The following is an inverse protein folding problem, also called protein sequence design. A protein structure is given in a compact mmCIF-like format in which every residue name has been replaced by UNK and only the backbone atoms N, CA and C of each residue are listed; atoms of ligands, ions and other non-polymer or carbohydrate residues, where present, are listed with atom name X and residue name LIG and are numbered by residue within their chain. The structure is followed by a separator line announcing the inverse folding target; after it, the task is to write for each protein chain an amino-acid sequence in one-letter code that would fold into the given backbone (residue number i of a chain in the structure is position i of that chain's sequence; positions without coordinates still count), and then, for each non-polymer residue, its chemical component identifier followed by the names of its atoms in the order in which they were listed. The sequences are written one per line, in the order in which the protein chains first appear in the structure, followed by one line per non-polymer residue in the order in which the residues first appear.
data_IF_828682562512
#
_entry.id   IF_828682562512
#
_cell.length_a   1.000
_cell.length_b   1.000
_cell.length_c   1.000
_cell.angle_alpha   90.00
_cell.angle_beta   90.00
_cell.angle_gamma   90.00
#
_symmetry.space_group_name_H-M   'P 1'
#
loop_
_entity.id
_entity.type
_entity.pdbx_description
1 polymer ?
#
# COMPACT_ATOMS: atom_id res chain seq x y z
N UNK A 1 -11.66 -40.89 20.98
CA UNK A 1 -11.42 -39.86 20.15
C UNK A 1 -10.52 -39.30 20.46
N UNK A 2 -9.22 -39.28 20.34
CA UNK A 2 -8.19 -38.87 20.75
C UNK A 2 -7.24 -37.81 19.19
N UNK A 3 -7.59 -37.14 19.26
CA UNK A 3 -6.91 -35.91 17.83
C UNK A 3 -6.26 -34.55 18.39
N UNK A 4 -4.86 -35.17 19.10
CA UNK A 4 -3.75 -34.24 18.60
C UNK A 4 -2.60 -34.77 17.41
N UNK A 5 -2.49 -34.28 16.66
CA UNK A 5 -1.25 -33.79 16.06
C UNK A 5 -0.68 -32.23 15.99
N UNK A 6 -0.20 -31.74 16.80
CA UNK A 6 1.11 -30.71 16.31
C UNK A 6 1.49 -31.51 15.13
N UNK A 7 1.77 -30.27 13.74
CA UNK A 7 2.86 -30.06 13.02
C UNK A 7 3.15 -29.32 12.03
N UNK A 8 4.26 -28.43 12.09
CA UNK A 8 3.95 -27.89 10.35
C UNK A 8 3.52 -27.07 9.85
N UNK A 9 3.47 -25.75 10.42
CA UNK A 9 3.23 -24.48 9.81
C UNK A 9 4.15 -23.90 10.09
N UNK A 10 5.52 -23.91 9.23
CA UNK A 10 6.38 -23.26 9.42
C UNK A 10 5.79 -22.09 8.00
N UNK A 11 4.90 -21.22 8.24
CA UNK A 11 4.72 -20.04 7.27
C UNK A 11 5.18 -18.89 7.97
N UNK A 12 5.91 -18.68 7.12
CA UNK A 12 7.20 -17.25 7.51
C UNK A 12 6.08 -15.88 7.61
N UNK A 13 5.40 -15.80 8.92
CA UNK A 13 4.62 -14.95 8.84
C UNK A 13 5.53 -13.62 9.00
N UNK A 14 5.90 -13.20 7.75
CA UNK A 14 5.36 -11.67 7.54
C UNK A 14 4.13 -11.41 7.63
N UNK A 15 2.99 -11.35 8.47
CA UNK A 15 2.13 -10.52 8.20
C UNK A 15 2.71 -9.28 8.48
N UNK A 16 2.61 -8.82 7.35
CA UNK A 16 2.10 -7.57 6.61
C UNK A 16 1.30 -7.01 7.18
N UNK A 17 1.83 -6.00 8.86
CA UNK A 17 0.59 -5.21 9.04
C UNK A 17 0.28 -4.21 8.45
N UNK A 18 -0.92 -4.47 7.50
CA UNK A 18 -1.73 -3.35 7.07
C UNK A 18 -2.00 -2.62 7.63
N UNK A 19 -1.10 -1.33 8.09
CA UNK A 19 -1.40 0.10 8.73
C UNK A 19 -2.16 0.81 7.33
N UNK A 20 -3.28 1.67 7.74
CA UNK A 20 -3.40 2.32 6.52
C UNK A 20 -3.02 3.87 6.66
N UNK A 21 -2.23 4.07 5.56
CA UNK A 21 -1.07 4.81 5.46
C UNK A 21 -2.00 6.00 4.78
N UNK A 22 -2.24 7.04 5.67
CA UNK A 22 -2.77 8.67 5.27
C UNK A 22 -2.06 9.60 4.57
N UNK A 23 -2.39 9.43 3.41
CA UNK A 23 -1.98 10.07 2.27
C UNK A 23 -2.44 11.07 1.86
N UNK A 24 -1.69 12.48 1.96
CA UNK A 24 -1.84 13.76 1.93
C UNK A 24 -2.61 13.92 0.53
N UNK A 25 -3.61 14.70 0.09
CA UNK A 25 -3.66 14.86 -1.35
C UNK A 25 -3.95 16.61 -1.44
N UNK A 26 -2.84 17.35 -2.00
CA UNK A 26 -3.01 18.75 -2.57
C UNK A 26 -3.73 19.14 -3.84
N UNK A 27 -5.03 19.31 -3.49
CA UNK A 27 -5.89 19.75 -4.24
C UNK A 27 -5.60 20.99 -5.37
N UNK A 28 -4.27 21.61 -4.89
CA UNK A 28 -4.08 22.35 -5.63
C UNK A 28 -2.85 21.98 -6.71
N UNK A 29 -2.16 20.75 -6.63
CA UNK A 29 -1.44 20.34 -7.73
C UNK A 29 -1.76 19.60 -8.71
N UNK A 30 -1.45 19.51 -9.33
CA UNK A 30 -1.61 18.70 -10.90
C UNK A 30 -1.99 17.34 -10.37
N UNK A 31 -3.18 16.35 -10.89
CA UNK A 31 -3.11 14.64 -10.70
C UNK A 31 -1.46 14.35 -11.02
N UNK A 32 -0.82 14.50 -12.03
CA UNK A 32 0.57 13.72 -11.93
C UNK A 32 1.68 14.45 -10.85
N UNK A 33 1.29 15.32 -10.91
CA UNK A 33 2.40 15.87 -9.07
C UNK A 33 2.05 15.41 -8.61
N UNK A 34 0.43 14.80 -7.93
CA UNK A 34 0.01 14.36 -7.05
C UNK A 34 0.69 13.26 -7.19
N UNK A 35 0.45 12.21 -8.23
CA UNK A 35 1.27 10.42 -8.36
C UNK A 35 2.41 10.39 -8.00
N UNK A 36 3.22 11.88 -8.42
CA UNK A 36 4.43 11.50 -8.39
C UNK A 36 5.07 12.08 -6.77
N UNK A 37 4.37 12.68 -6.05
CA UNK A 37 4.80 12.86 -4.63
C UNK A 37 3.84 11.52 -4.15
N UNK A 38 3.30 10.63 -4.09
CA UNK A 38 2.60 9.52 -3.37
C UNK A 38 3.50 8.42 -4.09
N UNK A 39 4.14 8.36 -5.15
CA UNK A 39 5.36 7.45 -5.25
C UNK A 39 6.38 7.61 -4.55
N UNK A 40 7.02 8.88 -4.24
CA UNK A 40 8.25 9.10 -3.74
C UNK A 40 7.77 9.01 -2.22
N UNK A 41 6.77 8.84 -1.97
CA UNK A 41 6.52 8.83 -0.51
C UNK A 41 6.66 6.76 0.19
N UNK A 42 5.69 6.42 -1.29
CA UNK A 42 5.56 4.94 -0.84
C UNK A 42 6.99 4.10 -1.08
N UNK A 43 7.65 5.19 -1.56
CA UNK A 43 8.95 4.44 -2.12
C UNK A 43 9.90 4.50 -0.68
N UNK A 44 9.76 6.06 -0.34
CA UNK A 44 10.54 6.17 1.11
C UNK A 44 10.28 5.24 2.20
N UNK A 45 8.98 4.57 2.26
CA UNK A 45 9.04 3.91 2.98
C UNK A 45 9.16 2.25 2.68
N UNK A 46 10.10 2.32 1.85
CA UNK A 46 10.61 1.04 0.88
C UNK A 46 9.21 0.04 0.34
N UNK A 47 8.75 0.67 0.16
CA UNK A 47 7.84 0.05 -0.94
C UNK A 47 7.79 0.11 -2.45
N UNK A 48 7.42 -0.69 -3.52
CA UNK A 48 7.92 -0.38 -5.20
C UNK A 48 5.90 0.13 -5.74
N UNK A 49 5.75 1.07 -5.55
CA UNK A 49 4.04 1.52 -6.00
C UNK A 49 4.36 1.38 -7.68
N UNK A 50 2.98 0.87 -7.85
CA UNK A 50 2.55 1.38 -9.58
C UNK A 50 2.21 2.74 -9.61
N UNK A 51 2.55 3.39 -10.34
CA UNK A 51 2.38 4.90 -10.89
C UNK A 51 0.88 4.90 -12.02
N UNK A 52 0.22 3.72 -12.47
CA UNK A 52 -0.79 4.19 -13.39
C UNK A 52 -2.03 3.79 -12.54
N UNK A 53 -1.65 2.42 -11.62
CA UNK A 53 -2.44 2.24 -10.17
C UNK A 53 -2.64 3.30 -9.35
N UNK A 54 -1.50 4.34 -9.63
CA UNK A 54 -1.84 5.38 -7.99
C UNK A 54 -2.75 6.67 -8.92
N UNK A 55 -2.36 6.80 -10.27
CA UNK A 55 -3.06 7.75 -10.77
C UNK A 55 -4.78 7.47 -11.21
N UNK A 56 -4.55 5.98 -10.76
CA UNK A 56 -6.24 5.44 -10.60
C UNK A 56 -7.20 6.34 -9.33
N UNK A 57 -6.32 6.17 -8.49
CA UNK A 57 -6.35 6.25 -7.09
C UNK A 57 -6.48 7.87 -7.18
N UNK A 58 -5.87 8.60 -7.40
CA UNK A 58 -5.73 10.04 -7.45
C UNK A 58 -6.88 10.53 -7.95
N UNK A 59 -7.21 9.80 -9.44
CA UNK A 59 -8.37 10.67 -9.95
C UNK A 59 -9.82 10.12 -9.51
N UNK A 60 -9.45 8.86 -8.88
CA UNK A 60 -10.95 8.64 -8.31
C UNK A 60 -11.61 9.72 -6.82
N UNK A 61 -10.55 10.25 -6.03
CA UNK A 61 -10.17 10.93 -4.78
C UNK A 61 -10.33 12.67 -5.48
N UNK A 62 -9.83 13.02 -6.90
CA UNK A 62 -10.69 14.20 -7.06
C UNK A 62 -11.64 14.62 -7.93
N UNK A 63 -11.99 13.24 -8.19
CA UNK A 63 -13.87 13.48 -8.25
C UNK A 63 -15.03 13.65 -7.40
#
# INVERSE_FOLDING_TARGET
MTGTPTDGSEGTGAAGRTEPVKLAVDSRKSEDEQVDDLVAELTALGMNPDREALRAVVRKRSS
#
